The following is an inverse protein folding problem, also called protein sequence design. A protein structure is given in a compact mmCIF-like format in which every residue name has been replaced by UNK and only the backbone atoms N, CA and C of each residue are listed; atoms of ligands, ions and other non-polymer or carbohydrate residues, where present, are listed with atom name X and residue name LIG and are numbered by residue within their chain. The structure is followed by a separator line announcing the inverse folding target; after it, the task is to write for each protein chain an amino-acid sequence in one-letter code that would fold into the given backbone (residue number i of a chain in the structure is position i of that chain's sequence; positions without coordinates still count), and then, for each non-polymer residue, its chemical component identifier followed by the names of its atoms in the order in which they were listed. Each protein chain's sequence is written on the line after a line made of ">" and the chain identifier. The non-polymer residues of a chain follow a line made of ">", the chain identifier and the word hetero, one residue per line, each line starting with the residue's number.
data_IF_066103445383
#
_entry.id   IF_066103445383
#
_cell.length_a   1.000
_cell.length_b   1.000
_cell.length_c   1.000
_cell.angle_alpha   90.00
_cell.angle_beta   90.00
_cell.angle_gamma   90.00
#
_symmetry.space_group_name_H-M   'P 1'
#
loop_
_entity.id
_entity.type
_entity.pdbx_description
1 polymer ?
#
# COMPACT_ATOMS: atom_id res chain seq x y z
N UNK A 1 15.81 27.87 9.37
CA UNK A 1 17.19 26.69 8.49
C UNK A 1 16.69 25.18 8.49
N UNK A 2 15.41 24.92 7.92
CA UNK A 2 15.15 25.08 6.57
C UNK A 2 13.28 24.92 6.40
N UNK A 3 12.30 25.71 5.66
CA UNK A 3 11.00 25.62 5.56
C UNK A 3 11.64 24.69 4.42
N UNK A 4 10.36 23.86 4.24
CA UNK A 4 10.82 22.59 3.24
C UNK A 4 9.24 23.31 2.79
N UNK A 5 8.85 23.65 1.68
CA UNK A 5 7.84 23.61 0.88
C UNK A 5 7.36 22.99 0.50
N UNK A 6 5.79 22.52 0.47
CA UNK A 6 5.07 21.65 -0.32
C UNK A 6 5.26 21.56 -1.37
N UNK A 7 4.52 20.04 -2.56
CA UNK A 7 3.58 20.18 -2.68
C UNK A 7 3.35 18.12 -3.16
N UNK A 8 2.58 17.60 -2.00
CA UNK A 8 2.81 16.11 -2.13
C UNK A 8 1.25 15.87 -3.35
N UNK A 9 1.52 16.03 -4.34
CA UNK A 9 0.53 15.54 -5.67
C UNK A 9 -0.04 14.40 -5.08
N UNK A 10 -1.42 14.02 -4.71
CA UNK A 10 -1.79 12.17 -4.49
C UNK A 10 -1.14 11.26 -5.71
N UNK A 11 -0.11 11.15 -5.41
CA UNK A 11 0.96 10.33 -6.75
C UNK A 11 0.58 8.98 -5.82
N UNK A 12 -0.28 8.18 -6.15
CA UNK A 12 -0.13 6.76 -5.95
C UNK A 12 0.34 6.19 -5.43
N UNK A 13 0.17 5.05 -4.48
CA UNK A 13 1.07 4.02 -3.62
C UNK A 13 2.37 3.84 -4.99
N UNK A 14 3.88 3.96 -4.37
CA UNK A 14 5.04 3.71 -5.14
C UNK A 14 5.71 2.54 -4.34
N UNK A 15 6.63 1.66 -4.71
CA UNK A 15 7.18 0.84 -4.56
C UNK A 15 7.87 0.93 -3.01
N UNK A 16 7.83 2.51 -3.16
CA UNK A 16 8.96 2.73 -1.56
C UNK A 16 8.04 2.92 -0.51
N UNK A 17 7.01 3.16 -1.05
CA UNK A 17 5.42 3.57 -0.21
C UNK A 17 4.93 1.97 0.37
N UNK A 18 5.02 0.90 -0.84
CA UNK A 18 4.85 -0.72 -0.48
C UNK A 18 5.58 -1.01 0.99
N UNK A 19 7.43 -0.67 0.34
CA UNK A 19 8.36 -1.34 1.19
C UNK A 19 8.28 -0.44 2.65
N UNK A 20 7.89 0.82 2.89
CA UNK A 20 7.47 1.48 4.35
C UNK A 20 6.03 0.61 4.85
N UNK A 21 5.49 0.53 4.19
CA UNK A 21 4.34 -0.51 5.06
C UNK A 21 4.40 -1.86 5.51
N UNK A 22 5.18 -2.17 4.31
CA UNK A 22 5.50 -3.79 4.49
C UNK A 22 6.54 -3.44 5.78
N UNK A 23 7.58 -3.02 6.21
CA UNK A 23 8.34 -2.96 6.90
C UNK A 23 7.56 -2.52 8.64
N UNK A 24 7.14 -2.02 8.28
CA UNK A 24 6.22 -0.76 9.60
C UNK A 24 4.88 -2.11 10.22
N UNK A 25 4.59 -3.19 9.50
CA UNK A 25 3.70 -4.17 9.86
C UNK A 25 5.11 -5.59 10.25
N UNK A 26 5.98 -5.32 10.27
CA UNK A 26 6.96 -6.42 10.63
C UNK A 26 7.77 -7.17 9.54
N UNK A 27 7.93 -6.48 8.49
CA UNK A 27 8.68 -7.22 7.81
C UNK A 27 10.07 -7.00 7.56
N UNK A 28 10.99 -8.07 7.58
CA UNK A 28 12.08 -7.69 7.75
C UNK A 28 12.96 -6.58 6.19
N UNK A 29 13.74 -6.17 6.79
CA UNK A 29 14.06 -5.10 5.52
C UNK A 29 14.77 -5.63 4.36
N UNK A 30 15.34 -7.47 4.61
CA UNK A 30 16.07 -8.35 3.78
C UNK A 30 15.09 -8.81 2.82
N UNK A 31 13.47 -9.31 3.37
CA UNK A 31 12.82 -9.36 2.53
C UNK A 31 12.06 -8.33 1.16
N UNK A 32 11.71 -7.46 2.45
CA UNK A 32 11.26 -5.89 1.57
C UNK A 32 12.03 -5.57 0.29
N UNK A 33 13.11 -5.46 0.59
CA UNK A 33 14.11 -5.20 -0.64
C UNK A 33 14.25 -6.58 -1.46
N UNK A 34 14.04 -7.43 -1.48
CA UNK A 34 13.56 -8.38 -2.58
C UNK A 34 12.52 -8.52 -3.72
N UNK A 35 12.64 -8.44 -4.34
CA UNK A 35 11.94 -7.80 -5.58
C UNK A 35 11.00 -9.29 -5.89
N UNK A 36 11.17 -10.28 -5.85
CA UNK A 36 10.25 -11.30 -5.94
C UNK A 36 8.92 -11.21 -4.58
N UNK A 37 9.46 -10.27 -3.47
CA UNK A 37 8.64 -10.41 -2.54
C UNK A 37 7.49 -10.18 -3.00
N UNK A 38 7.10 -8.61 -3.87
CA UNK A 38 6.50 -7.90 -4.80
C UNK A 38 5.36 -9.19 -5.29
N UNK A 39 5.74 -10.04 -5.74
CA UNK A 39 5.25 -11.43 -6.29
C UNK A 39 4.38 -12.19 -5.48
N UNK A 40 4.84 -12.28 -3.84
CA UNK A 40 4.65 -13.38 -3.34
C UNK A 40 3.58 -12.63 -2.34
N UNK A 41 3.05 -13.94 -1.96
CA UNK A 41 1.62 -13.60 -1.32
C UNK A 41 1.76 -13.27 0.09
N UNK A 42 0.90 -12.49 0.87
CA UNK A 42 0.97 -12.08 1.80
C UNK A 42 1.31 -13.20 2.98
N UNK A 43 0.87 -14.51 2.77
CA UNK A 43 0.81 -15.37 3.43
C UNK A 43 2.46 -16.39 3.52
N UNK A 44 2.86 -16.41 2.44
CA UNK A 44 4.11 -16.50 2.04
C UNK A 44 5.65 -15.94 2.72
N UNK A 45 5.10 -14.32 2.69
CA UNK A 45 5.91 -13.26 3.56
C UNK A 45 5.70 -13.44 4.54
N UNK A 46 4.94 -14.08 5.17
CA UNK A 46 4.66 -14.05 6.62
C UNK A 46 3.41 -12.86 7.40
N UNK A 47 2.60 -12.52 6.68
CA UNK A 47 2.20 -11.32 7.20
C UNK A 47 1.01 -12.15 7.85
N UNK A 48 0.36 -12.05 8.51
CA UNK A 48 -0.68 -12.76 9.41
C UNK A 48 -1.91 -11.78 9.23
N UNK A 49 -3.31 -12.00 9.53
CA UNK A 49 -4.33 -11.43 9.66
C UNK A 49 -4.34 -9.77 9.99
N UNK A 50 -3.29 -10.02 11.44
CA UNK A 50 -3.65 -8.63 12.20
C UNK A 50 -2.28 -7.57 11.27
N UNK A 51 -1.39 -8.15 10.44
CA UNK A 51 -0.79 -6.87 9.38
C UNK A 51 -0.79 -6.90 8.36
N UNK A 52 -1.83 -7.52 8.02
CA UNK A 52 -3.07 -7.27 6.87
C UNK A 52 -4.01 -6.22 7.49
N UNK A 53 -4.80 -6.24 8.07
CA UNK A 53 -5.45 -4.95 8.93
C UNK A 53 -4.51 -3.96 9.04
N UNK A 54 -3.76 -3.99 9.72
CA UNK A 54 -2.79 -2.65 10.24
C UNK A 54 -2.43 -2.13 8.66
N UNK A 55 -2.33 -3.47 7.49
CA UNK A 55 -1.67 -2.38 6.11
C UNK A 55 -2.90 -1.53 5.42
N UNK A 56 -3.79 -2.23 5.54
CA UNK A 56 -5.13 -1.63 4.87
C UNK A 56 -5.64 -0.03 5.69
N UNK A 57 -5.85 -0.41 7.02
CA UNK A 57 -5.65 0.91 7.66
C UNK A 57 -4.92 1.99 7.73
N UNK A 58 -3.53 1.64 7.62
CA UNK A 58 -2.53 2.38 7.33
C UNK A 58 -2.71 3.27 5.66
N UNK A 59 -3.15 2.43 4.58
CA UNK A 59 -3.39 3.01 3.09
C UNK A 59 -4.80 3.72 3.35
N UNK A 60 -5.67 3.55 4.16
CA UNK A 60 -7.22 4.01 4.27
C UNK A 60 -6.94 5.68 5.14
N UNK A 61 -5.77 5.78 6.27
CA UNK A 61 -5.30 7.06 6.72
C UNK A 61 -4.40 7.99 5.99
N UNK A 62 -4.12 7.03 4.86
CA UNK A 62 -2.51 7.93 3.90
C UNK A 62 -3.22 8.47 2.91
N UNK A 63 -4.03 7.40 2.08
CA UNK A 63 -4.54 7.58 0.93
C UNK A 63 -6.28 7.77 0.65
N UNK A 64 -6.89 7.57 1.67
CA UNK A 64 -8.32 7.58 1.98
C UNK A 64 -8.85 6.44 1.18
N UNK A 65 -8.31 5.40 0.80
CA UNK A 65 -8.66 3.96 0.42
C UNK A 65 -9.04 3.20 1.24
N UNK A 66 -9.98 2.59 1.31
CA UNK A 66 -10.50 0.87 1.73
C UNK A 66 -10.47 0.24 1.37
N UNK A 67 -9.34 -1.16 1.66
CA UNK A 67 -9.12 -2.32 0.68
C UNK A 67 -8.87 -3.25 1.70
N UNK A 68 -9.37 -3.25 2.90
CA UNK A 68 -9.32 -4.47 3.75
C UNK A 68 -9.80 -6.12 3.50
N UNK A 69 -11.02 -5.67 2.56
CA UNK A 69 -11.80 -6.65 2.34
C UNK A 69 -11.38 -7.33 1.07
N UNK A 70 -10.32 -6.85 0.66
CA UNK A 70 -9.65 -7.39 -0.76
C UNK A 70 -8.31 -8.00 -0.36
N UNK A 71 -7.11 -7.16 1.06
CA UNK A 71 -6.42 -7.75 2.03
C UNK A 71 -6.04 -9.18 1.93
N UNK A 72 -6.49 -10.16 1.43
CA UNK A 72 -6.59 -12.07 1.76
C UNK A 72 -5.18 -12.01 1.93
N UNK A 73 -5.28 -13.41 2.56
CA UNK A 73 -3.47 -13.85 2.70
C UNK A 73 -3.26 -14.62 1.40
N UNK A 74 -3.64 -14.78 0.10
CA UNK A 74 -3.08 -15.08 -0.95
C UNK A 74 -2.78 -13.46 -2.15
N UNK A 75 -3.48 -12.54 -1.18
CA UNK A 75 -2.79 -11.05 -2.18
C UNK A 75 -1.28 -10.93 -2.16
N UNK A 76 -1.00 -10.14 -3.56
CA UNK A 76 0.07 -9.92 -3.20
C UNK A 76 0.44 -8.48 -3.15
N UNK A 77 1.66 -7.88 -2.04
CA UNK A 77 2.49 -6.42 -2.88
C UNK A 77 2.08 -5.77 -3.95
N UNK A 78 1.83 -6.34 -5.00
CA UNK A 78 1.89 -5.92 -6.20
C UNK A 78 0.16 -5.70 -6.19
N UNK A 79 -0.20 -6.41 -6.21
CA UNK A 79 -1.99 -6.84 -6.22
C UNK A 79 -2.12 -5.30 -5.20
N UNK A 80 -2.15 -5.33 -4.01
CA UNK A 80 -2.42 -4.73 -2.90
C UNK A 80 -2.10 -2.61 -3.85
N UNK A 81 -0.81 -2.92 -4.53
CA UNK A 81 -0.43 -1.60 -4.96
C UNK A 81 -1.38 -1.43 -5.85
N UNK A 82 -1.57 -2.35 -6.72
CA UNK A 82 -2.74 -2.31 -8.06
C UNK A 82 -3.90 -1.54 -7.77
N UNK A 83 -4.80 -2.50 -6.93
CA UNK A 83 -5.77 -1.86 -5.85
C UNK A 83 -6.09 -0.66 -5.24
N UNK A 84 -4.85 0.02 -4.56
CA UNK A 84 -5.14 1.05 -4.63
C UNK A 84 -4.62 2.27 -5.54
N UNK A 85 -3.80 1.57 -6.37
CA UNK A 85 -4.26 3.03 -8.09
C UNK A 85 -5.50 2.73 -8.35
N UNK A 86 -6.14 1.69 -8.72
CA UNK A 86 -7.22 1.59 -9.24
C UNK A 86 -8.40 3.09 -8.60
N UNK A 87 -8.49 2.20 -7.35
CA UNK A 87 -9.30 3.04 -6.19
C UNK A 87 -9.13 4.55 -6.10
N UNK A 88 -7.87 5.43 -6.65
CA UNK A 88 -7.75 6.58 -7.03
C UNK A 88 -7.84 7.20 -7.99
N UNK A 89 -7.59 6.21 -9.40
CA UNK A 89 -8.29 6.41 -10.42
C UNK A 89 -10.31 6.16 -10.67
N UNK A 90 -10.45 5.34 -10.07
CA UNK A 90 -11.90 5.43 -9.65
C UNK A 90 -12.60 5.95 -9.21
N UNK A 91 -11.89 7.03 -8.21
CA UNK A 91 -11.95 8.41 -7.32
C UNK A 91 -11.76 9.49 -8.82
N UNK A 92 -12.33 9.92 -9.82
CA UNK A 92 -12.19 11.20 -10.48
C UNK A 92 -13.92 11.53 -10.16
N UNK A 93 -13.13 12.81 -9.40
CA UNK A 93 -13.81 13.97 -9.14
C UNK A 93 -15.24 14.16 -10.57
N UNK A 94 -16.12 14.16 -10.08
CA UNK A 94 -17.06 13.62 -11.55
C UNK A 94 -16.88 14.90 -12.76
N UNK A 95 -16.90 14.26 -13.65
CA UNK A 95 -17.18 15.06 -14.80
C UNK A 95 -18.69 15.92 -14.57
N UNK A 96 -19.10 16.83 -14.11
CA UNK A 96 -19.85 17.93 -14.17
C UNK A 96 -19.89 18.45 -15.94
N UNK A 97 -20.67 17.56 -16.69
CA UNK A 97 -20.98 18.01 -17.94
C UNK A 97 -22.32 17.30 -18.50
#
# INVERSE_FOLDING_TARGET
>A
MASETLPGTFAGLTEDGVRDLLRAVGLGPETVSDAAAFATSFEDLGLDSLARVETASRIKERFGVDIEEELTAETTPEEMRRLVKDRLAASPSAPAA
#
